data_IF_775617240968
#
_entry.id   IF_775617240968
#
_cell.length_a   1.000
_cell.length_b   1.000
_cell.length_c   1.000
_cell.angle_alpha   90.00
_cell.angle_beta   90.00
_cell.angle_gamma   90.00
#
_symmetry.space_group_name_H-M   'P 1'
#
loop_
_entity.id
_entity.type
_entity.pdbx_description
1 polymer ?
#
# COMPACT_ATOMS: atom_id res chain seq x y z
N UNK A 1 8.34 16.68 11.65
CA UNK A 1 9.43 16.14 12.39
C UNK A 1 8.96 15.58 13.20
N UNK A 2 9.51 16.11 14.95
CA UNK A 2 9.46 15.90 16.01
C UNK A 2 7.94 15.67 16.56
N UNK A 3 7.60 17.37 16.21
CA UNK A 3 6.26 17.76 17.02
C UNK A 3 5.22 16.86 16.23
N UNK A 4 5.10 16.37 15.16
CA UNK A 4 3.90 15.50 14.58
C UNK A 4 4.22 14.15 15.30
N UNK A 5 4.92 13.70 15.27
CA UNK A 5 4.90 12.29 15.79
C UNK A 5 4.32 12.00 17.08
N UNK A 6 5.04 13.35 17.95
CA UNK A 6 4.09 13.17 19.38
C UNK A 6 2.49 13.64 19.09
N UNK A 7 2.39 14.90 18.33
CA UNK A 7 1.26 14.85 18.25
C UNK A 7 0.10 14.12 17.55
N UNK A 8 0.62 13.35 16.35
CA UNK A 8 -0.65 13.09 15.45
C UNK A 8 -1.47 12.14 15.84
N UNK A 9 -1.33 11.38 17.34
CA UNK A 9 -2.29 10.53 17.74
C UNK A 9 -3.55 11.94 18.13
N UNK A 10 -2.86 12.87 18.86
CA UNK A 10 -4.24 14.09 19.15
C UNK A 10 -4.86 14.59 18.09
N UNK A 11 -4.25 15.02 17.01
CA UNK A 11 -4.88 15.30 15.69
C UNK A 11 -5.97 14.23 15.17
N UNK A 12 -5.40 13.36 15.13
CA UNK A 12 -6.61 11.93 14.25
C UNK A 12 -7.46 12.37 15.38
N UNK A 13 -7.42 11.86 16.90
CA UNK A 13 -8.85 11.97 17.86
C UNK A 13 -9.47 13.59 17.40
N UNK A 14 -9.06 14.88 17.18
CA UNK A 14 -9.19 15.64 17.24
C UNK A 14 -10.29 15.64 15.89
N UNK A 15 -10.21 15.38 14.78
CA UNK A 15 -10.72 15.53 13.41
C UNK A 15 -11.63 14.37 13.69
N UNK A 16 -11.76 13.70 14.40
CA UNK A 16 -12.73 12.45 14.09
C UNK A 16 -13.79 12.70 14.98
N UNK A 17 -13.40 13.08 16.10
CA UNK A 17 -14.17 13.84 17.00
C UNK A 17 -15.12 14.60 16.31
N UNK A 18 -14.60 15.84 15.64
CA UNK A 18 -15.15 16.46 14.89
C UNK A 18 -16.67 16.43 13.55
N UNK A 19 -15.88 15.12 13.46
CA UNK A 19 -16.84 14.90 12.65
C UNK A 19 -17.98 13.88 13.48
N UNK A 20 -17.85 12.98 14.34
CA UNK A 20 -18.57 12.23 14.91
C UNK A 20 -19.39 13.04 16.01
N UNK A 21 -19.27 13.75 16.74
CA UNK A 21 -20.12 14.47 17.61
C UNK A 21 -21.22 15.09 16.89
N UNK A 22 -21.01 16.28 15.80
CA UNK A 22 -22.04 16.89 15.26
C UNK A 22 -23.22 15.46 14.42
N UNK A 23 -22.54 14.73 13.82
CA UNK A 23 -23.22 13.18 13.22
C UNK A 23 -24.11 12.55 14.69
N UNK A 24 -24.05 12.53 15.76
CA UNK A 24 -24.39 11.46 17.19
C UNK A 24 -25.17 12.38 17.14
N UNK A 25 -25.18 14.18 17.09
CA UNK A 25 -26.24 14.50 17.60
C UNK A 25 -27.32 15.35 16.08
N UNK A 26 -27.12 15.26 15.69
CA UNK A 26 -27.89 14.95 14.22
C UNK A 26 -28.84 13.73 14.24
N UNK A 27 -28.02 12.73 13.87
CA UNK A 27 -28.90 11.25 13.69
C UNK A 27 -28.69 10.17 14.52
N UNK A 28 -28.30 10.61 15.98
CA UNK A 28 -28.27 9.62 17.13
C UNK A 28 -27.16 9.02 17.15
N UNK A 29 -26.48 8.68 18.61
CA UNK A 29 -25.45 7.90 18.94
C UNK A 29 -25.21 6.60 18.74
N UNK A 30 -26.85 5.93 18.66
CA UNK A 30 -26.55 4.59 17.94
C UNK A 30 -26.07 4.60 16.46
N UNK A 31 -26.44 5.13 15.40
CA UNK A 31 -26.68 5.58 14.34
C UNK A 31 -25.03 5.90 14.13
N UNK A 32 -24.31 6.64 15.04
CA UNK A 32 -22.91 7.74 14.73
C UNK A 32 -22.08 6.16 15.00
N UNK A 33 -22.48 5.34 16.11
CA UNK A 33 -21.62 4.08 16.10
C UNK A 33 -21.92 3.49 15.41
N UNK A 34 -22.83 2.89 14.70
CA UNK A 34 -22.58 1.95 13.87
C UNK A 34 -21.57 2.49 12.53
N UNK A 35 -22.15 3.64 12.09
CA UNK A 35 -21.36 4.13 10.94
C UNK A 35 -19.34 4.42 10.91
N UNK A 36 -19.17 4.35 12.26
CA UNK A 36 -17.60 4.25 12.92
C UNK A 36 -17.47 3.07 12.84
N UNK A 37 -18.33 1.84 13.51
CA UNK A 37 -17.74 0.69 13.30
C UNK A 37 -17.76 -0.19 12.53
N UNK A 38 -18.67 0.39 11.22
CA UNK A 38 -19.08 -0.46 10.13
C UNK A 38 -17.81 0.21 9.67
N UNK A 39 -16.92 1.22 9.46
CA UNK A 39 -15.81 1.75 8.99
C UNK A 39 -14.50 0.96 9.59
N UNK A 40 -14.67 0.78 10.74
CA UNK A 40 -13.33 0.35 11.49
C UNK A 40 -13.26 -1.23 11.04
N UNK A 41 -14.88 -1.63 11.26
CA UNK A 41 -14.86 -3.45 10.96
C UNK A 41 -14.42 -3.77 9.49
N UNK A 42 -15.09 -3.29 8.68
CA UNK A 42 -15.17 -3.61 7.17
C UNK A 42 -14.31 -2.69 6.23
N UNK A 43 -14.11 -1.71 6.81
CA UNK A 43 -12.68 -1.16 6.02
C UNK A 43 -11.70 -0.73 6.24
N UNK A 44 -11.43 -0.11 7.47
CA UNK A 44 -10.28 -0.43 8.18
C UNK A 44 -9.18 -1.46 8.71
N UNK A 45 -10.05 -2.50 9.11
CA UNK A 45 -9.70 -3.89 10.04
C UNK A 45 -8.89 -4.62 8.92
N UNK A 46 -9.13 -4.98 7.75
CA UNK A 46 -8.67 -5.71 6.63
C UNK A 46 -7.30 -5.25 5.91
N UNK A 47 -7.48 -3.91 5.56
CA UNK A 47 -6.76 -3.22 5.12
C UNK A 47 -5.43 -2.86 6.19
N UNK A 48 -5.68 -2.42 7.63
CA UNK A 48 -4.36 -2.47 8.68
C UNK A 48 -4.02 -4.10 8.75
N UNK A 49 -4.49 -4.53 8.68
CA UNK A 49 -3.45 -6.31 9.22
C UNK A 49 -3.35 -6.33 7.67
N UNK A 50 -3.78 -6.37 6.39
CA UNK A 50 -3.03 -7.08 5.13
C UNK A 50 -1.21 -6.00 5.07
N UNK A 51 -1.59 -4.60 5.57
CA UNK A 51 -0.03 -3.70 5.53
C UNK A 51 0.78 -4.62 6.50
N UNK A 52 0.15 -4.95 7.86
CA UNK A 52 0.73 -5.32 8.93
C UNK A 52 1.70 -6.63 8.32
N UNK A 53 0.75 -7.81 7.92
CA UNK A 53 1.05 -8.68 7.44
C UNK A 53 2.04 -8.70 6.62
N UNK A 54 2.56 -7.82 5.52
CA UNK A 54 3.19 -7.71 4.72
C UNK A 54 4.48 -6.66 4.83
N UNK A 55 3.95 -5.62 6.00
CA UNK A 55 4.92 -5.54 6.40
C UNK A 55 6.41 -6.07 7.26
N UNK A 56 5.71 -7.33 8.34
CA UNK A 56 6.41 -8.00 9.04
C UNK A 56 6.96 -9.09 8.53
N UNK A 57 6.48 -9.90 7.23
CA UNK A 57 7.14 -10.71 6.21
C UNK A 57 8.23 -10.15 5.16
N UNK A 58 7.79 -8.85 5.14
CA UNK A 58 8.83 -8.27 3.70
C UNK A 58 10.01 -7.70 5.11
N UNK A 59 10.16 -7.18 6.20
CA UNK A 59 11.15 -6.89 7.11
C UNK A 59 11.75 -8.37 7.60
N UNK A 60 11.36 -9.41 6.96
CA UNK A 60 11.87 -10.56 7.47
C UNK A 60 12.51 -11.16 6.18
N UNK A 61 12.77 -10.95 5.36
CA UNK A 61 13.85 -10.88 4.06
C UNK A 61 14.85 -9.83 3.88
N UNK A 62 16.04 -9.80 3.42
CA UNK A 62 17.13 -8.82 3.15
C UNK A 62 17.58 -9.42 2.02
N UNK A 63 18.42 -8.59 1.49
CA UNK A 63 19.02 -8.72 0.29
C UNK A 63 20.20 -7.71 0.33
N UNK A 64 21.84 -8.48 0.60
CA UNK A 64 22.40 -8.27 0.69
C UNK A 64 24.04 -8.93 -0.61
N UNK A 65 24.74 -7.71 -0.15
CA UNK A 65 26.03 -7.74 -1.62
C UNK A 65 26.87 -7.08 -1.74
N UNK A 66 27.63 -7.22 -2.53
CA UNK A 66 28.92 -6.57 -3.17
C UNK A 66 28.84 -6.08 -4.32
N UNK A 67 27.25 -5.85 -5.09
CA UNK A 67 26.80 -4.95 -5.70
C UNK A 67 27.12 -3.58 -6.11
N UNK A 68 27.60 -3.35 -7.02
CA UNK A 68 28.27 -1.76 -7.74
C UNK A 68 27.04 -1.11 -7.75
N UNK A 69 26.54 0.23 -7.74
CA UNK A 69 25.24 1.18 -8.31
C UNK A 69 26.03 1.62 -9.89
N UNK A 70 25.65 1.37 -10.69
CA UNK A 70 26.34 2.09 -11.82
C UNK A 70 24.51 2.18 -12.67
N UNK A 71 24.45 3.18 -13.81
CA UNK A 71 23.23 3.32 -14.66
C UNK A 71 22.65 2.09 -14.82
N UNK A 72 23.05 1.27 -15.61
CA UNK A 72 22.86 0.06 -15.65
C UNK A 72 21.79 -1.11 -14.42
N UNK A 73 23.05 -0.77 -13.23
CA UNK A 73 22.15 -1.90 -12.41
C UNK A 73 21.09 -1.17 -11.72
N UNK A 74 21.10 0.11 -11.65
CA UNK A 74 20.47 0.65 -11.45
C UNK A 74 19.18 0.48 -11.84
N UNK A 75 18.66 1.24 -13.00
CA UNK A 75 17.58 0.90 -13.92
C UNK A 75 17.39 -0.41 -13.79
N UNK A 76 18.09 -1.56 -13.77
CA UNK A 76 17.44 -3.06 -14.17
C UNK A 76 16.99 -3.61 -12.29
N UNK A 77 17.66 -3.08 -11.49
CA UNK A 77 16.88 -2.66 -9.47
C UNK A 77 15.67 -2.45 -9.56
N UNK A 78 15.52 -1.02 -10.35
CA UNK A 78 14.31 -0.44 -9.87
C UNK A 78 13.48 -0.76 -10.70
N UNK A 79 13.13 -1.24 -12.03
CA UNK A 79 13.01 -2.24 -12.59
C UNK A 79 12.23 -3.24 -12.17
N UNK A 80 12.86 -3.90 -12.09
CA UNK A 80 12.65 -5.68 -11.43
C UNK A 80 12.04 -4.83 -9.60
N UNK A 81 11.99 -3.79 -8.81
CA UNK A 81 11.42 -3.65 -7.47
C UNK A 81 10.01 -3.03 -8.17
N UNK A 82 10.02 -2.15 -9.40
CA UNK A 82 8.49 -1.68 -9.59
C UNK A 82 7.35 -2.98 -9.60
N UNK A 83 7.83 -4.04 -9.94
CA UNK A 83 6.90 -5.22 -10.64
C UNK A 83 6.52 -6.13 -9.57
N UNK A 84 8.10 -5.95 -8.47
CA UNK A 84 7.45 -6.69 -6.92
C UNK A 84 6.59 -5.87 -6.28
N UNK A 85 6.88 -4.24 -6.38
CA UNK A 85 5.65 -3.83 -5.41
C UNK A 85 4.57 -4.04 -5.70
N UNK A 86 3.76 -4.71 -6.78
CA UNK A 86 2.73 -5.35 -7.29
C UNK A 86 2.19 -6.12 -6.75
N UNK A 87 3.12 -7.16 -5.90
CA UNK A 87 3.00 -8.58 -5.16
C UNK A 87 3.59 -8.34 -3.65
N UNK A 88 4.34 -7.59 -3.48
CA UNK A 88 4.13 -7.95 -1.84
C UNK A 88 4.10 -6.47 -1.17
N UNK A 89 3.53 -5.54 -1.95
CA UNK A 89 3.33 -4.12 -1.51
C UNK A 89 4.05 -2.52 -1.72
N UNK A 90 3.54 -1.69 -2.35
CA UNK A 90 4.92 -1.09 -2.49
C UNK A 90 5.79 -0.35 -1.31
N UNK A 91 4.87 -0.63 0.08
CA UNK A 91 5.93 -0.66 1.22
C UNK A 91 7.09 -1.66 1.66
N UNK A 92 6.39 -2.93 1.46
CA UNK A 92 6.81 -4.34 1.49
C UNK A 92 8.14 -4.14 0.96
N UNK A 93 7.97 -3.65 -0.57
CA UNK A 93 9.53 -3.88 -1.92
C UNK A 93 10.23 -2.63 -1.56
N UNK A 94 9.38 -1.19 -1.00
CA UNK A 94 10.53 -0.08 -0.46
C UNK A 94 11.13 -0.72 0.63
N UNK A 95 11.00 -1.55 1.50
CA UNK A 95 11.65 -1.91 3.07
C UNK A 95 12.51 -2.97 1.91
N UNK A 96 12.41 -3.87 1.62
CA UNK A 96 13.38 -4.86 0.95
C UNK A 96 14.52 -4.08 0.24
N UNK A 97 14.43 -2.81 -0.36
CA UNK A 97 15.61 -2.74 -1.25
C UNK A 97 15.87 -1.37 -1.47
N UNK A 98 15.49 0.05 -0.35
CA UNK A 98 16.40 0.93 -0.21
C UNK A 98 17.34 0.60 0.22
N UNK A 99 17.25 0.04 1.04
CA UNK A 99 19.32 -0.22 1.37
C UNK A 99 20.08 -0.82 0.54
N UNK A 100 19.62 -1.92 -0.08
CA UNK A 100 20.48 -1.93 -1.15
C UNK A 100 20.58 -1.18 -1.69
N UNK A 101 19.66 -0.37 -2.83
CA UNK A 101 20.23 0.65 -3.81
C UNK A 101 21.03 1.98 -2.61
N UNK A 102 20.74 2.20 -1.50
CA UNK A 102 21.45 3.16 -0.84
C UNK A 102 23.11 2.80 -0.40
N UNK A 103 22.99 1.52 -0.19
CA UNK A 103 24.60 0.58 0.45
C UNK A 103 25.05 0.75 -1.65
N UNK A 104 24.47 0.23 -2.78
CA UNK A 104 25.67 -0.09 -3.52
C UNK A 104 25.74 1.42 -4.02
N UNK A 105 25.49 2.50 -4.13
CA UNK A 105 25.41 4.10 -4.57
C UNK A 105 26.06 4.43 -3.76
N UNK A 106 26.93 4.22 -1.99
CA UNK A 106 27.31 4.80 -1.04
C UNK A 106 28.63 5.72 -1.46
N UNK A 107 29.31 5.04 -2.51
CA UNK A 107 30.25 5.55 -3.14
C UNK A 107 30.17 6.64 -3.75
N UNK A 108 29.00 7.48 -4.25
CA UNK A 108 29.09 8.15 -5.03
C UNK A 108 28.29 9.24 -4.48
N UNK A 109 28.88 10.58 -4.89
CA UNK A 109 28.32 11.89 -4.31
C UNK A 109 26.96 12.16 -5.22
N UNK A 110 27.10 11.93 -6.08
CA UNK A 110 26.02 12.56 -6.90
C UNK A 110 24.61 11.35 -7.15
N UNK A 111 23.88 11.04 -6.14
CA UNK A 111 22.86 10.22 -5.72
C UNK A 111 21.43 10.59 -5.58
N UNK A 112 20.86 11.45 -5.22
CA UNK A 112 20.06 11.79 -4.90
C UNK A 112 18.54 11.50 -5.89
N UNK A 113 18.83 12.07 -7.20
CA UNK A 113 17.93 11.44 -8.29
C UNK A 113 17.83 9.57 -8.09
N UNK A 114 18.55 9.36 -7.84
CA UNK A 114 18.09 7.25 -7.84
C UNK A 114 17.07 7.21 -6.88
N UNK A 115 17.36 8.30 -5.67
CA UNK A 115 16.24 8.05 -4.74
C UNK A 115 14.70 8.40 -5.04
N UNK A 116 14.47 9.67 -6.14
CA UNK A 116 13.39 10.42 -6.25
C UNK A 116 12.79 9.16 -7.45
N UNK A 117 13.68 8.64 -8.27
CA UNK A 117 13.15 7.62 -8.83
C UNK A 117 12.45 6.32 -8.31
N UNK A 118 13.36 6.10 -6.78
CA UNK A 118 13.29 4.89 -6.00
C UNK A 118 11.67 5.32 -5.62
N UNK A 119 11.34 6.38 -5.32
CA UNK A 119 9.74 6.65 -4.61
C UNK A 119 8.81 6.93 -6.03
N UNK A 120 9.15 7.61 -7.07
CA UNK A 120 8.37 6.77 -7.96
C UNK A 120 7.76 5.94 -8.67
N UNK A 121 9.09 5.14 -8.85
CA UNK A 121 8.93 3.76 -9.39
C UNK A 121 8.47 2.61 -8.54
N UNK A 122 9.19 2.03 -7.24
CA UNK A 122 8.72 1.11 -6.25
C UNK A 122 7.49 1.57 -5.44
N UNK A 123 8.11 2.81 -4.75
CA UNK A 123 6.96 3.11 -3.72
C UNK A 123 6.00 4.30 -4.05
N UNK A 124 5.30 4.02 -5.16
CA UNK A 124 4.36 4.62 -5.73
C UNK A 124 4.19 3.86 -7.16
N UNK A 125 3.89 3.96 -8.36
CA UNK A 125 3.22 3.40 -9.66
C UNK A 125 3.53 1.73 -9.27
N UNK A 126 4.61 1.85 -8.45
CA UNK A 126 4.44 -0.03 -8.88
C UNK A 126 3.38 -0.99 -8.25
N UNK A 127 3.00 -0.12 -7.40
CA UNK A 127 1.45 -1.18 -6.90
C UNK A 127 0.68 -1.29 -7.34
N UNK A 128 0.30 -0.41 -8.38
CA UNK A 128 -0.72 -0.34 -9.71
C UNK A 128 -1.94 -1.24 -10.14
N UNK A 129 -0.69 -2.66 -9.88
CA UNK A 129 -1.32 -3.68 -10.95
C UNK A 129 -2.25 -4.71 -9.91
N UNK A 130 -2.25 -4.91 -8.61
CA UNK A 130 -3.02 -5.67 -7.62
C UNK A 130 -3.46 -4.68 -6.57
N UNK A 131 -4.51 -5.17 -6.07
CA UNK A 131 -4.80 -4.65 -4.58
C UNK A 131 -4.27 -4.75 -3.63
N UNK A 132 -3.07 -5.82 -3.77
CA UNK A 132 -2.23 -6.16 -2.78
C UNK A 132 -0.89 -5.19 -2.74
N UNK A 133 -0.84 -4.42 -4.17
CA UNK A 133 -0.16 -3.30 -4.30
C UNK A 133 -0.06 -2.53 -3.90
N UNK A 134 -1.35 -1.60 -3.44
CA UNK A 134 -1.59 -0.41 -2.87
C UNK A 134 -2.95 -0.25 -2.90
N UNK A 135 -2.96 0.74 -1.37
CA UNK A 135 -4.21 0.70 -0.38
C UNK A 135 -5.51 1.07 -1.28
N UNK A 136 -4.98 2.24 -2.40
CA UNK A 136 -6.46 2.37 -3.21
C UNK A 136 -7.22 1.44 -4.25
N UNK A 137 -6.49 0.55 -4.37
CA UNK A 137 -7.02 -0.96 -5.06
C UNK A 137 -7.39 -1.83 -4.14
N UNK A 138 -6.93 -1.67 -2.92
CA UNK A 138 -7.41 -2.67 -1.99
C UNK A 138 -9.05 -2.14 -1.53
N UNK A 139 -8.97 -0.83 -1.42
CA UNK A 139 -9.97 -0.41 -1.01
C UNK A 139 -11.15 -0.78 -2.13
N UNK A 140 -10.90 -0.74 -3.30
CA UNK A 140 -11.61 -0.93 -4.92
C UNK A 140 -12.30 -2.37 -4.72
N UNK A 141 -11.33 -3.26 -4.56
CA UNK A 141 -11.30 -4.45 -3.71
C UNK A 141 -12.53 -4.98 -3.17
N UNK A 142 -12.69 -4.31 -2.14
CA UNK A 142 -13.27 -4.31 -0.97
C UNK A 142 -14.70 -4.12 -1.33
N UNK A 143 -15.09 -3.51 -2.41
CA UNK A 143 -16.16 -3.23 -2.76
C UNK A 143 -16.45 -3.59 -4.19
N UNK A 144 -16.38 -4.50 -4.48
CA UNK A 144 -16.52 -5.75 -5.66
C UNK A 144 -15.74 -5.48 -6.88
N UNK A 145 -15.01 -5.00 -6.70
CA UNK A 145 -13.81 -4.68 -7.97
C UNK A 145 -13.12 -6.22 -8.08
N UNK A 146 -12.76 -7.05 -9.02
CA UNK A 146 -12.31 -7.76 -9.39
C UNK A 146 -10.49 -7.93 -8.86
N UNK A 147 -9.84 -8.81 -8.36
CA UNK A 147 -8.98 -9.15 -7.80
C UNK A 147 -7.72 -8.46 -9.17
N UNK A 148 -8.01 -9.06 -9.93
CA UNK A 148 -7.12 -9.25 -11.42
C UNK A 148 -7.27 -7.68 -12.64
N UNK A 149 -8.44 -7.31 -11.98
CA UNK A 149 -9.33 -6.25 -13.18
C UNK A 149 -8.13 -4.78 -12.96
N UNK A 150 -7.62 -4.40 -12.23
CA UNK A 150 -6.23 -3.40 -12.19
C UNK A 150 -4.94 -3.83 -12.94
N UNK A 151 -4.74 -5.62 -13.20
CA UNK A 151 -3.95 -5.88 -14.72
C UNK A 151 -4.09 -5.15 -15.86
N UNK A 152 -5.36 -4.47 -16.20
CA UNK A 152 -5.51 -3.45 -17.31
C UNK A 152 -4.66 -2.62 -17.53
N UNK A 153 -4.33 -2.34 -16.06
CA UNK A 153 -3.11 -1.02 -16.35
C UNK A 153 -2.24 -1.62 -16.46
N UNK A 154 -1.31 -2.50 -16.82
CA UNK A 154 -0.11 -2.86 -17.32
C UNK A 154 0.72 -2.35 -18.21
N UNK A 155 0.27 -1.88 -19.68
CA UNK A 155 0.58 -1.17 -20.91
C UNK A 155 0.58 0.29 -20.16
N UNK A 156 -0.38 0.51 -19.42
CA UNK A 156 0.16 2.21 -18.97
C UNK A 156 1.41 1.95 -18.19
N UNK A 157 1.82 1.16 -16.76
CA UNK A 157 2.85 0.89 -15.80
C UNK A 157 3.92 1.22 -16.65
N UNK A 158 3.62 -0.52 -17.68
CA UNK A 158 4.93 -0.47 -18.59
C UNK A 158 5.12 1.02 -19.37
N UNK A 159 4.24 1.33 -19.94
CA UNK A 159 4.91 2.86 -20.99
C UNK A 159 5.73 3.96 -19.56
N UNK A 160 4.84 4.01 -19.09
CA UNK A 160 5.40 4.91 -17.77
C UNK A 160 6.92 4.54 -17.12
N UNK A 161 7.21 3.16 -16.88
CA UNK A 161 8.25 2.58 -16.33
C UNK A 161 9.31 3.08 -17.53
N UNK A 162 9.27 2.50 -18.76
CA UNK A 162 9.89 3.24 -20.01
C UNK A 162 10.56 3.95 -19.58
N UNK A 163 9.15 5.12 -19.92
CA UNK A 163 9.88 6.68 -19.82
C UNK A 163 10.98 7.39 -18.42
N UNK A 164 10.52 6.59 -17.15
CA UNK A 164 11.50 6.97 -16.01
C UNK A 164 12.35 6.27 -16.07
N UNK A 165 12.50 5.09 -16.08
CA UNK A 165 13.78 4.17 -16.38
C UNK A 165 14.67 5.01 -17.78
N UNK A 166 14.32 5.30 -18.49
CA UNK A 166 14.91 5.55 -19.74
C UNK A 166 15.56 7.19 -18.85
N UNK A 167 14.73 8.24 -18.51
CA UNK A 167 15.46 9.24 -17.93
C UNK A 167 16.19 9.27 -17.08
N UNK A 168 16.01 8.13 -15.92
CA UNK A 168 16.96 8.11 -14.82
C UNK A 168 18.04 7.32 -15.92
N UNK A 169 18.11 6.77 -16.73
CA UNK A 169 19.41 5.96 -17.26
C UNK A 169 20.13 7.29 -17.50
N UNK A 170 19.80 8.35 -18.69
CA UNK A 170 20.62 9.42 -19.09
C UNK A 170 21.08 10.69 -17.59
N UNK A 171 20.09 10.67 -17.01
CA UNK A 171 20.44 11.36 -16.00
C UNK A 171 21.25 10.81 -14.55
N UNK A 172 21.85 9.19 -14.55
CA UNK A 172 22.35 8.80 -13.79
C UNK A 172 23.63 8.51 -14.32
N UNK A 173 23.78 8.16 -16.03
CA UNK A 173 24.85 8.52 -16.16
C UNK A 173 25.61 9.13 -16.41
N UNK A 174 24.85 10.39 -16.57
CA UNK A 174 25.76 11.69 -16.44
C UNK A 174 26.23 12.22 -15.53
N UNK A 175 25.44 11.84 -13.94
CA UNK A 175 25.69 12.00 -12.59
C UNK A 175 27.20 10.86 -12.28
N UNK A 176 27.20 10.04 -12.56
CA UNK A 176 27.99 8.96 -12.38
C UNK A 176 29.34 9.30 -13.20
N UNK A 177 29.53 9.62 -14.64
CA UNK A 177 30.92 10.16 -15.17
C UNK A 177 31.12 11.15 -14.50
N UNK A 178 30.52 12.18 -13.73
CA UNK A 178 30.69 13.30 -12.83
C UNK A 178 31.93 13.20 -11.41
N UNK A 179 30.97 11.70 -11.00
CA UNK A 179 31.61 10.91 -10.10
C UNK A 179 33.20 10.50 -10.15
N UNK A 180 32.85 10.17 -11.03
CA UNK A 180 34.48 8.98 -11.61
C UNK A 180 35.51 10.34 -11.99
N UNK A 181 34.95 11.30 -12.54
CA UNK A 181 35.47 12.14 -13.34
C UNK A 181 36.36 13.03 -11.86
N UNK A 182 35.47 13.39 -10.54
CA UNK A 182 35.98 13.75 -9.23
C UNK A 182 36.71 12.77 -8.36
N UNK A 183 37.47 11.47 -9.41
CA UNK A 183 38.08 10.72 -8.48
C UNK A 183 36.75 9.77 -7.52
N UNK A 184 35.94 9.53 -7.34
CA UNK A 184 35.43 8.59 -6.66
C UNK A 184 35.06 7.34 -7.31
N UNK A 185 35.74 6.40 -6.95
CA UNK A 185 35.60 5.13 -6.86
C UNK A 185 34.74 3.96 -5.81
N UNK A 186 34.28 2.90 -6.41
CA UNK A 186 33.55 2.17 -5.83
C UNK A 186 34.46 1.00 -4.99
N UNK A 187 34.82 0.72 -4.11
CA UNK A 187 35.31 -0.30 -3.42
C UNK A 187 34.78 -1.90 -3.84
N UNK A 188 35.59 -2.10 -4.84
CA UNK A 188 35.22 -3.60 -4.95
C UNK A 188 35.65 -4.79 -4.26
N UNK A 189 34.98 -5.57 -3.60
CA UNK A 189 35.04 -6.41 -2.46
C UNK A 189 35.11 -7.94 -3.18
N UNK A 190 36.19 -8.18 -3.54
CA UNK A 190 36.07 -9.92 -4.35
C UNK A 190 35.90 -10.78 -3.81
N UNK A 191 35.54 -10.66 -2.64
CA UNK A 191 35.06 -12.29 -1.45
C UNK A 191 33.69 -12.01 -1.30
N UNK A 192 33.33 -11.22 -1.36
CA UNK A 192 31.42 -11.23 -1.11
C UNK A 192 30.65 -11.48 -2.37
N UNK A 193 29.62 -12.68 -2.56
CA UNK A 193 28.75 -12.66 -3.68
C UNK A 193 27.93 -11.27 -3.89
N UNK A 194 28.01 -11.29 -4.90
CA UNK A 194 26.93 -10.00 -5.81
C UNK A 194 25.30 -9.92 -5.34
N UNK A 195 24.86 -10.94 -5.09
CA UNK A 195 23.92 -10.82 -4.38
C UNK A 195 23.44 -11.68 -3.72
N UNK A 196 23.53 -11.41 -1.99
CA UNK A 196 22.99 -12.84 -0.96
C UNK A 196 21.54 -12.37 -0.69
N UNK A 197 20.44 -13.15 -1.17
CA UNK A 197 19.78 -13.32 -0.20
C UNK A 197 19.23 -13.68 1.03
N UNK A 198 18.49 -13.36 2.17
CA UNK A 198 18.42 -14.28 3.34
C UNK A 198 16.84 -14.29 3.68
N UNK A 199 16.43 -14.91 4.61
CA UNK A 199 15.13 -15.32 4.90
C UNK A 199 13.97 -15.54 3.51
N UNK A 200 14.36 -15.82 2.42
CA UNK A 200 13.81 -16.42 1.47
C UNK A 200 12.19 -17.59 1.14
N UNK A 201 12.42 -18.40 2.42
CA UNK A 201 11.39 -19.36 3.06
C UNK A 201 10.03 -18.58 3.41
N UNK A 202 10.14 -17.09 3.34
CA UNK A 202 9.18 -15.44 4.17
C UNK A 202 8.44 -15.76 2.83
N UNK A 203 8.66 -15.48 1.19
CA UNK A 203 8.49 -15.68 0.40
C UNK A 203 6.70 -16.59 -0.07
N UNK A 204 6.86 -17.77 1.00
CA UNK A 204 5.94 -18.40 1.36
C UNK A 204 4.62 -18.21 2.11
N UNK A 205 5.04 -17.23 2.69
CA UNK A 205 4.08 -16.41 3.96
C UNK A 205 3.81 -15.34 2.94
N UNK A 206 4.32 -14.44 1.73
CA UNK A 206 3.88 -13.94 0.88
C UNK A 206 2.54 -14.36 0.10
N UNK A 207 3.12 -15.44 -0.31
CA UNK A 207 2.05 -16.33 -1.40
C UNK A 207 0.75 -16.92 -0.53
N UNK A 208 0.87 -17.15 0.84
CA UNK A 208 0.14 -17.05 2.01
C UNK A 208 -1.10 -16.36 1.78
N UNK A 209 -0.32 -14.74 2.25
CA UNK A 209 -1.31 -13.57 2.02
C UNK A 209 -2.27 -12.64 1.00
N UNK A 210 -1.34 -13.35 0.29
CA UNK A 210 -2.15 -12.96 -1.24
C UNK A 210 -2.70 -14.32 -1.61
N UNK A 211 -2.81 -15.26 -1.30
CA UNK A 211 -3.92 -16.13 -1.61
C UNK A 211 -5.29 -15.86 -0.26
N UNK A 212 -4.68 -15.71 1.02
CA UNK A 212 -5.43 -15.10 1.39
C UNK A 212 -6.76 -14.27 1.11
N UNK A 213 -6.35 -12.95 0.48
CA UNK A 213 -6.86 -11.78 -0.01
C UNK A 213 -7.51 -12.05 -1.59
N UNK A 214 -7.15 -12.86 -2.14
CA UNK A 214 -8.14 -13.26 -3.25
C UNK A 214 -9.28 -14.33 -2.99
N UNK A 215 -8.35 -15.10 -1.81
CA UNK A 215 -9.92 -16.20 -1.46
C UNK A 215 -10.88 -15.20 -0.93
N UNK A 216 -10.79 -14.03 -0.06
CA UNK A 216 -11.50 -13.35 0.30
C UNK A 216 -12.78 -12.93 -0.55
N UNK A 217 -12.31 -12.06 -1.45
CA UNK A 217 -13.37 -11.98 -2.89
C UNK A 217 -13.79 -13.23 -3.30
N UNK A 218 -13.75 -14.42 -3.53
CA UNK A 218 -13.70 -15.55 -3.99
C UNK A 218 -14.61 -16.37 -3.21
N UNK A 219 -14.40 -16.45 -2.07
CA UNK A 219 -15.57 -17.14 -1.36
C UNK A 219 -16.80 -16.71 -0.87
N UNK A 220 -17.46 -15.40 -0.86
CA UNK A 220 -18.39 -14.91 -0.76
C UNK A 220 -19.46 -15.64 -1.60
N UNK A 221 -18.95 -15.92 -3.25
CA UNK A 221 -20.01 -16.65 -4.36
C UNK A 221 -20.15 -18.05 -4.11
N UNK A 222 -19.16 -19.08 -2.81
CA UNK A 222 -19.16 -20.08 -2.60
C UNK A 222 -19.99 -20.46 -1.82
N UNK A 223 -21.23 -21.28 -2.13
CA UNK A 223 -22.55 -21.96 -1.42
C UNK A 223 -22.23 -21.88 0.23
N UNK A 224 -21.16 -22.70 0.23
CA UNK A 224 -20.64 -23.01 1.80
C UNK A 224 -20.38 -21.97 2.53
N UNK A 225 -20.52 -20.98 2.23
CA UNK A 225 -20.36 -19.30 2.90
C UNK A 225 -21.69 -18.54 2.63
N UNK A 226 -22.54 -19.09 2.32
CA UNK A 226 -23.69 -18.29 2.21
C UNK A 226 -24.88 -18.73 2.93
N UNK A 227 -26.01 -18.62 3.40
CA UNK A 227 -26.94 -18.54 4.23
C UNK A 227 -28.46 -19.48 3.37
N UNK A 228 -29.46 -19.62 3.82
CA UNK A 228 -30.06 -19.31 2.96
C UNK A 228 -30.82 -18.80 2.03
N UNK A 229 -30.47 -17.57 2.39
CA UNK A 229 -31.20 -16.34 1.76
C UNK A 229 -29.98 -16.26 0.61
N UNK A 230 -28.79 -16.54 0.24
CA UNK A 230 -27.73 -16.59 -0.59
C UNK A 230 -27.10 -15.30 0.05
N UNK A 231 -27.04 -14.76 1.23
CA UNK A 231 -25.87 -13.56 1.85
C UNK A 231 -24.73 -14.52 2.38
N UNK A 232 -23.66 -13.48 2.15
CA UNK A 232 -22.52 -14.08 3.26
C UNK A 232 -22.81 -14.21 4.63
N UNK A 233 -22.15 -15.43 5.07
CA UNK A 233 -22.57 -15.67 6.53
C UNK A 233 -21.62 -14.44 7.20
N UNK A 234 -22.00 -13.81 8.34
CA UNK A 234 -21.28 -13.24 8.43
C UNK A 234 -21.91 -12.80 10.26
N UNK A 235 -21.01 -12.56 10.93
CA UNK A 235 -21.11 -12.12 12.37
C UNK A 235 -21.52 -11.14 12.93
N UNK A 236 -22.82 -10.88 13.90
CA UNK A 236 -23.52 -9.72 13.89
C UNK A 236 -22.20 -8.85 15.47
N UNK A 237 -21.47 -7.66 14.96
CA UNK A 237 -21.38 -6.95 16.39
C UNK A 237 -21.65 -6.09 16.70
N UNK A 238 -22.71 -4.81 16.36
CA UNK A 238 -23.27 -4.11 16.77
C UNK A 238 -24.48 -3.56 15.80
N UNK A 239 -25.87 -3.77 16.12
CA UNK A 239 -27.00 -2.51 15.19
C UNK A 239 -26.69 -3.68 13.88
N UNK A 240 -27.04 -3.14 12.81
CA UNK A 240 -26.67 -3.82 11.19
C UNK A 240 -25.02 -4.05 11.18
N UNK A 241 -24.04 -3.50 11.77
CA UNK A 241 -22.57 -3.70 11.73
C UNK A 241 -22.52 -5.48 11.71
N UNK A 242 -22.07 -6.03 10.81
CA UNK A 242 -21.26 -7.69 10.60
C UNK A 242 -19.68 -7.78 9.85
N UNK A 243 -19.45 -8.34 10.66
CA UNK A 243 -17.81 -8.75 10.12
C UNK A 243 -18.22 -10.76 8.98
N UNK A 244 -18.11 -10.58 7.74
CA UNK A 244 -18.11 -11.21 7.03
C UNK A 244 -17.30 -12.84 7.43
N UNK A 245 -17.60 -13.85 7.48
CA UNK A 245 -16.88 -14.52 7.78
C UNK A 245 -15.27 -15.16 6.86
N UNK A 246 -15.19 -14.77 5.05
CA UNK A 246 -14.68 -14.42 4.50
C UNK A 246 -13.07 -13.56 5.02
N UNK A 247 -14.01 -12.36 5.44
CA UNK A 247 -12.90 -11.22 5.73
C UNK A 247 -11.87 -12.11 7.01
N UNK A 248 -12.69 -12.48 8.44
CA UNK A 248 -12.34 -13.03 9.38
C UNK A 248 -10.97 -14.08 8.91
N UNK A 249 -11.38 -15.18 7.71
CA UNK A 249 -10.82 -15.70 7.93
C UNK A 249 -9.74 -15.33 6.58
N UNK A 250 -9.37 -13.97 6.33
CA UNK A 250 -8.85 -13.51 5.36
C UNK A 250 -7.28 -12.86 6.92
N UNK A 251 -8.06 -12.39 7.55
CA UNK A 251 -7.08 -11.55 8.70
C UNK A 251 -6.70 -12.70 9.52
N UNK A 252 -7.53 -13.69 9.44
CA UNK A 252 -6.37 -14.86 10.37
C UNK A 252 -5.35 -15.64 9.79
N UNK A 253 -5.40 -15.30 8.05
CA UNK A 253 -4.92 -16.41 7.57
C UNK A 253 -3.29 -15.26 7.60
N UNK A 254 -3.51 -13.75 7.48
CA UNK A 254 -2.51 -12.71 7.26
C UNK A 254 -1.67 -12.83 8.60
N UNK A 255 -2.55 -12.83 9.67
CA UNK A 255 -2.06 -12.75 11.48
C UNK A 255 -1.31 -14.37 11.61
N UNK A 256 -1.28 -14.99 10.79
CA UNK A 256 -0.89 -16.54 11.43
C UNK A 256 -0.06 -16.23 10.42
N UNK A 257 0.04 -15.80 8.98
CA UNK A 257 1.23 -15.86 8.30
C UNK A 257 2.79 -15.11 8.84
N UNK A 258 2.25 -13.80 9.74
CA UNK A 258 2.98 -12.93 9.94
C UNK A 258 3.58 -13.60 11.14
N UNK A 259 2.94 -13.88 11.95
CA UNK A 259 3.34 -14.60 13.23
C UNK A 259 4.46 -15.74 13.10
N UNK A 260 3.90 -16.86 12.05
CA UNK A 260 5.19 -17.54 11.45
C UNK A 260 6.52 -17.01 10.76
N UNK A 261 5.81 -16.40 10.37
CA UNK A 261 7.27 -15.36 9.60
C UNK A 261 8.22 -14.94 10.55
N UNK A 262 7.46 -14.44 11.49
CA UNK A 262 8.65 -13.47 13.14
C UNK A 262 8.90 -14.85 13.77
N UNK A 263 8.31 -16.49 13.92
CA UNK A 263 8.80 -17.60 14.53
C UNK A 263 10.20 -18.31 13.74
N UNK A 264 9.88 -18.08 12.34
CA UNK A 264 10.72 -19.10 11.50
C UNK A 264 11.93 -18.42 11.28
N UNK A 265 12.12 -16.86 11.15
CA UNK A 265 12.51 -16.30 10.71
C UNK A 265 13.80 -15.57 12.11
N UNK A 266 15.00 -15.76 11.68
CA UNK A 266 16.60 -15.29 12.87
C UNK A 266 16.36 -13.87 12.84
N UNK A 267 16.43 -13.08 14.26
CA UNK A 267 16.34 -11.85 14.38
C UNK A 267 17.57 -11.22 13.83
N UNK A 268 18.25 -11.64 13.81
CA UNK A 268 19.32 -10.78 13.05
C UNK A 268 19.13 -10.05 11.65
N UNK A 269 18.27 -10.94 10.28
CA UNK A 269 17.92 -10.68 9.66
C UNK A 269 17.11 -9.46 9.92
N UNK A 270 15.82 -8.87 10.88
CA UNK A 270 15.24 -7.99 11.45
C UNK A 270 16.55 -7.14 11.61
N UNK A 271 17.13 -7.16 12.40
CA UNK A 271 18.23 -5.90 12.78
C UNK A 271 19.20 -5.34 11.45
N UNK A 272 19.17 -6.52 10.61
CA UNK A 272 20.20 -6.19 9.30
C UNK A 272 19.37 -4.87 8.48
N UNK A 273 17.35 -5.43 8.39
CA UNK A 273 16.50 -4.64 8.06
C UNK A 273 16.42 -3.31 8.80
N UNK A 274 17.23 -3.02 10.41
CA UNK A 274 16.71 -1.93 10.93
C UNK A 274 15.24 -2.17 11.00
N UNK A 275 14.35 -3.45 10.92
CA UNK A 275 13.04 -2.96 11.56
C UNK A 275 12.81 -2.82 12.77
N UNK A 276 11.75 -1.78 12.67
CA UNK A 276 11.16 -1.10 13.45
C UNK A 276 9.51 -0.65 13.39
N UNK A 277 8.89 -1.39 14.26
CA UNK A 277 7.65 -0.78 14.57
C UNK A 277 6.71 0.03 14.29
N UNK A 278 8.08 1.33 14.16
CA UNK A 278 7.34 2.45 13.99
C UNK A 278 6.56 2.95 13.03
N UNK A 279 6.74 2.40 11.71
CA UNK A 279 6.60 3.09 10.56
C UNK A 279 5.03 2.18 10.23
N UNK A 280 4.92 0.73 10.79
CA UNK A 280 3.24 0.68 10.83
C UNK A 280 2.54 0.88 11.81
N UNK A 281 2.99 1.34 13.09
CA UNK A 281 2.25 2.44 13.89
C UNK A 281 1.43 3.85 13.85
N UNK A 282 2.50 3.83 12.59
CA UNK A 282 2.61 5.49 12.02
C UNK A 282 1.25 5.28 11.13
N UNK A 283 1.03 4.31 10.36
CA UNK A 283 0.58 3.76 9.25
C UNK A 283 -1.37 4.01 9.98
N UNK A 284 -1.09 2.78 11.07
CA UNK A 284 -2.50 2.74 11.87
C UNK A 284 -2.93 3.39 12.13
N UNK A 285 -2.24 4.81 12.74
CA UNK A 285 -2.73 5.83 13.80
C UNK A 285 -3.14 6.42 12.53
N UNK A 286 -2.89 6.32 11.68
CA UNK A 286 -3.33 8.15 10.78
C UNK A 286 -4.63 7.90 9.71
N UNK A 287 -4.46 5.84 9.56
CA UNK A 287 -5.34 5.58 9.00
C UNK A 287 -6.88 5.63 9.43
N UNK A 288 -6.88 5.09 10.66
CA UNK A 288 -8.04 5.40 11.37
C UNK A 288 -8.63 6.76 11.82
N UNK A 289 -7.85 7.92 11.42
CA UNK A 289 -8.65 8.99 11.62
C UNK A 289 -9.10 9.08 10.22
N UNK A 290 -8.47 9.00 8.89
CA UNK A 290 -8.57 8.97 8.02
C UNK A 290 -9.97 8.54 7.03
N UNK A 291 -9.90 7.24 7.44
CA UNK A 291 -10.79 6.78 7.43
C UNK A 291 -12.39 6.72 8.18
N UNK A 292 -12.62 7.08 9.34
CA UNK A 292 -13.25 7.71 10.01
C UNK A 292 -13.90 9.74 9.38
N UNK A 293 -13.04 10.32 9.35
CA UNK A 293 -13.02 11.81 8.62
C UNK A 293 -13.29 11.66 7.34
N UNK A 294 -13.64 10.38 5.99
CA UNK A 294 -13.82 10.45 5.36
C UNK A 294 -15.46 10.18 5.14
N UNK A 295 -16.01 9.44 6.20
CA UNK A 295 -17.73 9.21 5.64
C UNK A 295 -18.17 10.22 5.55
N UNK A 296 -18.39 11.50 6.06
CA UNK A 296 -18.88 12.53 5.25
C UNK A 296 -19.26 12.99 4.26
N UNK A 297 -17.14 12.99 3.73
CA UNK A 297 -17.39 13.10 2.09
C UNK A 297 -17.97 12.20 1.31
N UNK A 298 -18.08 11.10 1.86
CA UNK A 298 -18.84 9.58 1.20
C UNK A 298 -19.99 9.48 1.24
N UNK A 299 -20.88 9.83 1.96
CA UNK A 299 -21.91 10.04 2.74
C UNK A 299 -22.74 11.49 1.38
N UNK A 300 -21.93 12.67 1.38
CA UNK A 300 -22.69 13.91 0.54
C UNK A 300 -22.66 13.00 -1.13
N UNK A 301 -21.33 12.57 -1.23
CA UNK A 301 -21.05 12.07 -2.43
C UNK A 301 -21.98 10.81 -2.92
N UNK A 302 -22.05 9.91 -1.92
CA UNK A 302 -23.37 9.06 -2.71
C UNK A 302 -24.55 10.07 -2.69
N UNK A 303 -25.22 11.05 -2.10
CA UNK A 303 -26.27 11.81 -2.33
C UNK A 303 -26.30 12.43 -3.43
N UNK A 304 -25.47 13.36 -3.80
CA UNK A 304 -25.23 14.43 -4.07
C UNK A 304 -24.34 14.62 -5.32
N UNK A 305 -23.69 13.32 -5.39
CA UNK A 305 -22.29 13.05 -6.40
C UNK A 305 -22.44 13.49 -7.89
N UNK A 306 -24.15 13.19 -8.36
CA UNK A 306 -24.58 13.56 -9.73
C UNK A 306 -24.48 15.24 -10.40
N UNK A 307 -24.52 15.91 -8.93
CA UNK A 307 -24.83 17.18 -8.94
C UNK A 307 -23.41 17.98 -9.07
N UNK A 308 -22.16 17.45 -9.02
CA UNK A 308 -20.70 17.66 -9.24
C UNK A 308 -20.26 18.61 -10.76
N UNK A 309 -21.37 18.13 -11.88
CA UNK A 309 -21.38 18.70 -13.24
C UNK A 309 -20.29 17.41 -13.68
N UNK A 310 -19.38 16.36 -13.41
CA UNK A 310 -18.34 15.63 -14.06
C UNK A 310 -19.12 14.64 -14.79
N UNK A 311 -19.44 15.00 -16.42
CA UNK A 311 -20.20 14.31 -16.87
C UNK A 311 -19.78 13.23 -17.96
N UNK A 312 -18.52 13.53 -18.13
CA UNK A 312 -17.23 13.35 -18.63
C UNK A 312 -16.13 12.49 -18.34
N UNK A 313 -16.49 11.16 -18.50
CA UNK A 313 -14.69 10.15 -18.15
C UNK A 313 -13.29 10.96 -17.91
N UNK A 314 -13.13 11.99 -18.99
CA UNK A 314 -12.17 12.94 -19.33
C UNK A 314 -11.69 13.63 -17.58
N UNK A 315 -12.99 14.62 -17.57
CA UNK A 315 -13.18 15.67 -16.03
C UNK A 315 -12.55 14.62 -15.27
N UNK A 316 -13.54 13.65 -14.78
CA UNK A 316 -13.10 12.27 -13.67
C UNK A 316 -11.71 12.50 -13.56
N UNK A 317 -11.00 11.71 -14.85
CA UNK A 317 -9.57 11.78 -15.06
C UNK A 317 -8.48 13.07 -14.27
N UNK A 318 -8.88 13.96 -14.84
CA UNK A 318 -8.26 15.18 -14.83
C UNK A 318 -8.16 15.55 -13.51
N UNK A 319 -9.66 15.90 -12.71
CA UNK A 319 -9.92 16.42 -11.41
C UNK A 319 -9.39 15.27 -10.36
N UNK A 320 -9.53 14.10 -10.80
CA UNK A 320 -8.91 12.80 -10.03
C UNK A 320 -7.57 13.21 -9.83
N UNK A 321 -6.47 13.71 -10.80
CA UNK A 321 -5.16 13.53 -10.85
C UNK A 321 -4.79 15.02 -10.19
N UNK A 322 -5.03 15.65 -10.38
CA UNK A 322 -5.21 16.83 -9.76
C UNK A 322 -5.45 16.85 -8.06
N UNK A 323 -6.56 16.35 -7.62
CA UNK A 323 -6.61 16.54 -6.19
C UNK A 323 -5.65 14.84 -5.67
N UNK A 324 -5.06 14.19 -6.16
CA UNK A 324 -4.19 13.49 -5.68
C UNK A 324 -3.07 13.93 -5.93
N UNK A 325 -2.66 14.96 -6.06
CA UNK A 325 -1.66 15.38 -5.70
C UNK A 325 -1.19 16.32 -4.56
N UNK A 326 -2.58 16.20 -3.70
CA UNK A 326 -2.64 16.97 -2.64
C UNK A 326 -3.29 16.35 -1.51
N UNK A 327 -4.07 15.82 -1.86
CA UNK A 327 -4.51 14.66 -0.89
C UNK A 327 -4.03 12.95 -0.88
N UNK A 328 -4.03 12.37 0.20
CA UNK A 328 -3.63 10.82 -0.12
C UNK A 328 -4.58 10.23 -1.01
N UNK A 329 -3.82 9.12 -1.87
CA UNK A 329 -4.84 8.18 -3.05
C UNK A 329 -6.15 7.67 -2.67
N UNK A 330 -5.73 7.07 -1.42
CA UNK A 330 -7.11 6.38 -0.77
C UNK A 330 -8.47 6.94 -0.65
N UNK A 331 -8.68 7.94 -0.15
CA UNK A 331 -9.73 9.22 -0.03
C UNK A 331 -9.46 9.54 -1.14
N UNK A 332 -8.85 9.72 -2.23
CA UNK A 332 -9.28 10.18 -3.28
C UNK A 332 -9.95 9.41 -4.60
N UNK A 333 -9.24 8.19 -4.31
CA UNK A 333 -10.06 6.67 -4.83
C UNK A 333 -11.24 6.82 -4.84
N UNK A 334 -11.38 6.45 -3.47
CA UNK A 334 -13.04 6.13 -2.64
C UNK A 334 -13.69 7.73 -3.56
N UNK A 335 -13.05 8.91 -2.84
CA UNK A 335 -14.41 9.68 -3.20
C UNK A 335 -14.52 9.51 -4.78
N UNK A 336 -13.74 9.43 -5.60
CA UNK A 336 -14.28 8.96 -7.34
C UNK A 336 -14.43 8.01 -7.27
N UNK A 337 -14.53 6.78 -6.84
CA UNK A 337 -14.97 5.96 -7.27
C UNK A 337 -16.57 6.12 -6.53
N UNK A 338 -17.04 6.39 -5.82
CA UNK A 338 -18.49 6.71 -4.96
C UNK A 338 -19.16 8.11 -6.14
N UNK A 339 -18.41 8.33 -6.42
CA UNK A 339 -18.94 9.89 -7.33
C UNK A 339 -19.54 9.02 -8.77
N UNK A 340 -18.57 8.03 -9.12
CA UNK A 340 -18.42 7.07 -10.42
C UNK A 340 -19.89 6.48 -10.23
N UNK A 341 -20.14 5.82 -9.35
CA UNK A 341 -20.89 4.48 -8.93
C UNK A 341 -22.82 5.72 -8.74
N UNK A 342 -22.37 6.72 -8.30
CA UNK A 342 -23.64 7.62 -8.35
C UNK A 342 -24.21 8.33 -9.43
N UNK A 343 -23.02 8.14 -10.20
CA UNK A 343 -23.83 9.12 -12.00
C UNK A 343 -23.80 7.80 -12.90
N UNK A 344 -23.88 6.85 -12.52
CA UNK A 344 -23.98 5.40 -13.31
C UNK A 344 -22.94 4.42 -14.30
N UNK A 345 -21.54 5.24 -13.96
CA UNK A 345 -20.54 4.74 -14.62
C UNK A 345 -19.61 3.47 -14.54
#
# INVERSE_FOLDING_TARGET
>A
GEWWEKYRPFAVIFWSLLFIIPFAVKYGAGTAAETVLECLVNDYLTFIVLLFGLFCVAGNITVEGSLVGSPRVNVILLGIGTFLSSWIGTTGASMLLVRPVIKMNSWRRNKAHIMVFFIFLISNMGGSLTPIGDPPLLMGFSRGIPFFWSIRFFPILLLNMIILLTVLYFLDKRAYRKDIAAGYMPEIKENEPLIRFEGLHNIIFIVIIVAAVILSGVLPDVPFFQNAAGEVISIPIFGEVKLAITSLIEVVMILLAAFLSFKTTNAEIRKKNHFTWGAIQEVAVLFIGIFITMQPALMILKSAGAELGLTHPSQMFWVTGALSSFLDNTPTYLVFLTTAGSMGF
#
